data_IF_941443450213
#
_entry.id   IF_941443450213
#
_cell.length_a   1.000
_cell.length_b   1.000
_cell.length_c   1.000
_cell.angle_alpha   90.00
_cell.angle_beta   90.00
_cell.angle_gamma   90.00
#
_symmetry.space_group_name_H-M   'P 1'
#
loop_
_entity.id
_entity.type
_entity.pdbx_description
1 polymer ?
#
# COMPACT_ATOMS: atom_id res chain seq x y z
N UNK A 1 16.84 -49.93 -26.50
CA UNK A 1 17.36 -48.91 -26.69
C UNK A 1 17.37 -48.80 -25.71
N UNK A 2 19.46 -48.57 -25.28
CA UNK A 2 19.43 -48.30 -24.43
C UNK A 2 20.87 -46.74 -24.59
N UNK A 3 21.06 -46.25 -23.73
CA UNK A 3 21.81 -45.11 -23.10
C UNK A 3 23.58 -44.95 -23.53
N UNK A 4 24.12 -44.40 -23.69
CA UNK A 4 25.27 -43.55 -23.12
C UNK A 4 26.29 -42.80 -23.65
N UNK A 5 26.49 -41.74 -23.21
CA UNK A 5 27.94 -40.46 -23.20
C UNK A 5 28.34 -40.17 -24.60
N UNK A 6 29.59 -38.92 -24.47
CA UNK A 6 30.42 -38.30 -23.74
C UNK A 6 30.43 -36.61 -24.25
N UNK A 7 30.92 -35.91 -23.29
CA UNK A 7 31.20 -34.34 -23.45
C UNK A 7 32.79 -34.60 -24.31
N UNK A 8 32.66 -33.17 -24.75
CA UNK A 8 34.12 -32.82 -25.15
C UNK A 8 34.53 -31.55 -25.08
N UNK A 9 35.71 -31.11 -23.82
CA UNK A 9 36.08 -29.97 -23.27
C UNK A 9 37.27 -29.62 -24.30
N UNK A 10 37.16 -28.39 -24.91
CA UNK A 10 38.61 -27.99 -25.57
C UNK A 10 39.63 -26.95 -24.77
N UNK A 11 40.69 -26.97 -24.63
CA UNK A 11 41.51 -26.33 -23.61
C UNK A 11 41.97 -25.24 -24.38
N UNK A 12 42.28 -24.06 -23.93
CA UNK A 12 43.77 -23.19 -24.60
C UNK A 12 44.76 -22.96 -23.27
N UNK A 13 45.98 -23.74 -23.57
CA UNK A 13 46.85 -23.36 -22.93
C UNK A 13 48.43 -22.66 -23.67
N UNK A 14 48.93 -21.69 -22.74
CA UNK A 14 49.93 -20.79 -23.02
C UNK A 14 51.20 -20.66 -23.95
N UNK A 15 51.79 -20.53 -24.57
CA UNK A 15 53.69 -20.05 -25.14
C UNK A 15 53.68 -18.76 -24.91
N UNK A 16 54.99 -18.65 -24.84
CA UNK A 16 55.58 -17.28 -24.45
C UNK A 16 57.04 -17.35 -24.59
N UNK A 17 57.24 -15.86 -25.39
CA UNK A 17 59.16 -15.49 -25.92
C UNK A 17 58.84 -15.07 -27.18
N UNK A 18 59.25 -13.54 -27.51
CA UNK A 18 60.73 -12.91 -27.16
C UNK A 18 60.12 -11.81 -26.79
N UNK A 19 61.22 -10.97 -26.26
CA UNK A 19 61.63 -9.45 -25.90
C UNK A 19 62.62 -9.35 -26.42
N UNK A 20 63.06 -8.11 -26.60
CA UNK A 20 64.34 -7.21 -26.95
C UNK A 20 64.98 -6.97 -28.20
N UNK A 21 64.34 -5.62 -29.45
CA UNK A 21 65.28 -4.98 -29.70
C UNK A 21 64.80 -3.77 -29.85
N UNK A 22 64.08 -3.20 -29.17
CA UNK A 22 63.96 -1.62 -30.08
C UNK A 22 63.48 -0.44 -28.64
N UNK A 23 65.08 -0.23 -27.57
CA UNK A 23 64.72 0.18 -26.60
C UNK A 23 65.57 1.80 -26.20
N UNK A 24 65.77 2.65 -27.26
CA UNK A 24 66.26 3.36 -27.67
C UNK A 24 66.23 4.91 -28.42
N UNK A 25 65.25 4.69 -29.10
CA UNK A 25 64.45 6.21 -29.97
C UNK A 25 63.16 6.72 -29.60
N UNK A 26 62.19 6.07 -28.41
CA UNK A 26 61.12 6.47 -27.85
C UNK A 26 61.17 7.28 -26.70
N UNK A 27 62.32 7.93 -26.46
CA UNK A 27 62.87 9.19 -25.34
C UNK A 27 63.06 10.47 -25.63
N UNK A 28 63.15 10.76 -26.80
CA UNK A 28 63.69 12.04 -27.09
C UNK A 28 62.11 13.00 -27.60
N UNK A 29 61.30 12.31 -27.56
CA UNK A 29 60.41 12.76 -28.52
C UNK A 29 59.17 13.33 -27.39
N UNK A 30 59.23 13.49 -25.81
CA UNK A 30 58.84 13.97 -24.80
C UNK A 30 58.56 15.28 -23.96
N UNK A 31 59.90 16.19 -24.28
CA UNK A 31 59.74 17.31 -24.18
C UNK A 31 59.63 18.36 -25.15
N UNK A 32 58.86 18.20 -26.15
CA UNK A 32 58.42 19.38 -26.44
C UNK A 32 56.59 19.43 -27.00
N UNK A 33 55.70 18.81 -26.59
CA UNK A 33 54.66 18.83 -27.16
C UNK A 33 53.46 19.61 -26.28
N UNK A 34 53.52 21.15 -25.90
CA UNK A 34 52.94 21.60 -25.81
C UNK A 34 51.74 21.42 -24.94
N UNK A 35 51.87 22.51 -24.25
CA UNK A 35 51.08 22.87 -23.17
C UNK A 35 49.69 23.63 -23.33
N UNK A 36 49.58 24.23 -24.42
CA UNK A 36 48.21 24.17 -25.89
C UNK A 36 47.72 23.00 -26.29
N UNK A 37 48.07 21.63 -25.50
CA UNK A 37 46.81 20.69 -25.91
C UNK A 37 46.15 20.55 -24.96
N UNK A 38 46.41 20.58 -23.48
CA UNK A 38 45.08 20.40 -22.22
C UNK A 38 44.33 21.84 -22.37
N UNK A 39 45.24 22.70 -22.47
CA UNK A 39 44.03 24.02 -22.49
C UNK A 39 43.00 23.78 -23.57
N UNK A 40 43.35 23.40 -25.34
CA UNK A 40 42.81 23.04 -26.08
C UNK A 40 41.58 21.90 -25.18
N UNK A 41 41.83 20.84 -24.85
CA UNK A 41 40.73 19.99 -24.23
C UNK A 41 39.75 20.47 -22.93
N UNK A 42 40.78 21.66 -22.21
CA UNK A 42 39.72 21.81 -21.34
C UNK A 42 38.70 23.07 -21.80
N UNK A 43 39.03 23.36 -22.70
CA UNK A 43 37.97 24.38 -23.83
C UNK A 43 36.90 23.38 -24.48
N UNK A 44 37.38 21.85 -24.72
CA UNK A 44 36.23 21.07 -25.21
C UNK A 44 35.76 20.11 -24.44
N UNK A 45 35.74 20.73 -23.13
CA UNK A 45 34.96 19.80 -22.08
C UNK A 45 34.14 20.64 -21.07
N UNK A 46 34.35 22.51 -21.70
CA UNK A 46 33.29 23.52 -21.06
C UNK A 46 32.22 23.84 -22.08
N UNK A 47 31.96 23.02 -22.97
CA UNK A 47 30.91 22.82 -24.15
C UNK A 47 30.15 21.64 -23.85
N UNK A 48 30.00 21.20 -22.68
CA UNK A 48 29.36 20.07 -22.01
C UNK A 48 28.06 20.91 -21.66
N UNK A 49 27.19 20.96 -22.53
CA UNK A 49 25.84 22.07 -22.88
C UNK A 49 25.29 21.58 -21.68
N UNK A 50 24.77 21.95 -20.17
CA UNK A 50 24.08 21.53 -19.57
C UNK A 50 22.75 21.04 -20.51
N UNK A 51 22.40 19.96 -20.34
CA UNK A 51 21.14 19.07 -20.94
C UNK A 51 19.60 19.89 -20.01
N UNK A 52 19.78 21.35 -20.54
CA UNK A 52 17.51 21.54 -19.94
C UNK A 52 17.33 20.02 -20.02
N UNK A 53 16.27 20.35 -18.55
CA UNK A 53 15.78 18.78 -17.79
C UNK A 53 14.74 18.98 -17.64
N UNK A 54 13.39 18.70 -18.50
CA UNK A 54 12.22 18.40 -18.03
C UNK A 54 11.97 16.58 -17.57
N UNK A 55 11.08 17.24 -16.48
CA UNK A 55 10.97 15.93 -15.59
C UNK A 55 9.34 15.66 -15.41
N UNK A 56 8.57 14.31 -15.07
CA UNK A 56 7.43 14.30 -14.59
C UNK A 56 7.50 13.41 -13.29
N UNK A 57 7.24 13.95 -12.30
CA UNK A 57 7.14 13.44 -11.06
C UNK A 57 5.99 12.89 -10.58
N UNK A 58 5.94 11.68 -10.37
CA UNK A 58 4.87 10.68 -10.04
C UNK A 58 5.49 9.45 -9.08
N UNK A 59 4.20 9.16 -7.78
CA UNK A 59 5.25 7.96 -6.77
C UNK A 59 5.16 6.98 -7.66
N UNK A 60 5.92 5.54 -6.93
CA UNK A 60 5.27 4.87 -7.65
C UNK A 60 4.79 3.32 -7.09
N UNK A 61 3.73 4.11 -5.94
CA UNK A 61 2.88 3.51 -5.21
C UNK A 61 1.39 4.27 -4.97
N UNK A 62 0.36 3.96 -4.60
CA UNK A 62 -0.51 5.09 -3.99
C UNK A 62 -1.62 4.20 -3.37
N UNK A 63 -1.94 4.21 -2.07
CA UNK A 63 -2.97 3.19 -1.21
C UNK A 63 -4.40 4.07 -1.18
N UNK A 64 -5.70 3.58 -0.93
CA UNK A 64 -7.00 4.74 -0.74
C UNK A 64 -7.65 3.37 -0.22
N UNK A 65 -8.80 4.37 0.50
CA UNK A 65 -10.03 3.04 1.15
C UNK A 65 -10.96 2.67 -0.31
N UNK A 66 -11.91 2.43 -0.48
CA UNK A 66 -12.88 1.73 -1.16
C UNK A 66 -13.60 2.88 -1.21
N UNK A 67 -14.49 3.48 -2.34
CA UNK A 67 -15.47 4.77 -2.17
C UNK A 67 -14.94 5.82 -1.55
N UNK A 68 -13.37 5.77 -1.14
CA UNK A 68 -12.88 7.47 -1.23
C UNK A 68 -12.47 7.84 -2.36
N UNK A 69 -11.87 9.54 -2.56
CA UNK A 69 -11.71 10.12 -3.44
C UNK A 69 -10.01 10.56 -3.60
N UNK A 70 -9.45 10.00 -4.84
CA UNK A 70 -8.00 10.21 -4.35
C UNK A 70 -7.42 10.95 -5.63
N UNK A 71 -6.54 11.58 -5.17
CA UNK A 71 -5.36 12.59 -5.72
C UNK A 71 -4.45 11.53 -5.95
N UNK A 72 -4.21 11.81 -7.21
CA UNK A 72 -2.94 10.90 -8.15
C UNK A 72 -1.74 11.67 -8.53
N UNK A 73 -0.81 11.97 -7.63
CA UNK A 73 0.09 13.14 -7.90
C UNK A 73 0.83 13.07 -9.32
N UNK A 74 0.93 14.47 -10.28
CA UNK A 74 1.44 14.39 -11.18
C UNK A 74 2.48 15.71 -11.23
N UNK A 75 3.38 15.72 -11.37
CA UNK A 75 4.39 16.98 -10.80
C UNK A 75 5.92 17.68 -12.13
N UNK A 76 4.74 18.48 -13.09
CA UNK A 76 6.25 18.65 -14.12
C UNK A 76 7.32 19.57 -13.56
N UNK A 77 8.36 19.50 -13.80
CA UNK A 77 9.48 20.11 -13.17
C UNK A 77 10.64 20.60 -14.84
N UNK A 78 10.62 21.82 -14.40
CA UNK A 78 11.39 22.55 -15.45
C UNK A 78 12.23 23.03 -14.83
N UNK A 79 14.02 22.74 -15.33
CA UNK A 79 14.89 23.52 -14.91
C UNK A 79 14.76 25.11 -15.49
N UNK A 80 15.74 26.39 -14.71
CA UNK A 80 15.48 27.11 -14.93
C UNK A 80 15.78 27.54 -16.30
N UNK A 81 16.39 27.51 -17.08
CA UNK A 81 16.55 27.73 -18.04
C UNK A 81 15.76 26.96 -19.36
N UNK A 82 14.38 26.63 -19.24
CA UNK A 82 13.70 26.46 -19.62
C UNK A 82 12.28 26.82 -19.70
N UNK A 83 11.64 27.47 -20.58
CA UNK A 83 10.45 27.92 -20.63
C UNK A 83 9.58 27.08 -22.09
N UNK A 84 8.77 27.01 -21.54
CA UNK A 84 6.99 26.21 -22.29
C UNK A 84 6.82 27.49 -22.87
N UNK A 85 6.57 27.24 -24.47
CA UNK A 85 6.23 28.21 -25.08
C UNK A 85 4.71 27.95 -25.71
N UNK A 86 4.25 26.80 -24.74
CA UNK A 86 2.68 26.59 -25.10
C UNK A 86 2.22 25.51 -23.91
N UNK A 87 0.87 25.75 -23.75
CA UNK A 87 0.25 24.84 -22.36
C UNK A 87 0.78 22.90 -22.72
N UNK A 88 0.86 22.40 -21.85
CA UNK A 88 0.94 21.23 -22.43
C UNK A 88 -0.14 20.33 -22.11
N UNK A 89 -0.56 19.67 -23.59
CA UNK A 89 -1.64 18.43 -23.49
C UNK A 89 -0.89 17.05 -22.52
N UNK A 90 -1.77 17.13 -21.79
CA UNK A 90 -1.87 16.17 -20.86
C UNK A 90 -2.99 15.12 -21.00
N UNK A 91 -2.67 14.01 -20.61
CA UNK A 91 -3.06 12.65 -21.24
C UNK A 91 -2.71 11.57 -19.22
N UNK A 92 -3.79 11.14 -18.70
CA UNK A 92 -3.83 9.73 -18.19
C UNK A 92 -4.26 8.80 -18.46
N UNK A 93 -3.72 7.81 -17.97
CA UNK A 93 -3.95 6.48 -18.65
C UNK A 93 -3.42 5.24 -17.65
N UNK A 94 -4.59 4.60 -17.87
CA UNK A 94 -5.08 3.51 -16.89
C UNK A 94 -4.51 2.20 -17.24
N UNK A 95 -3.69 1.41 -16.88
CA UNK A 95 -3.40 -0.35 -17.05
C UNK A 95 -3.63 -1.21 -16.08
N UNK A 96 -4.54 -2.07 -17.09
CA UNK A 96 -5.30 -2.93 -16.07
C UNK A 96 -4.14 -4.60 -16.22
N UNK A 97 -3.96 -5.27 -15.47
CA UNK A 97 -3.29 -6.60 -15.71
C UNK A 97 -2.70 -6.67 -17.21
N UNK A 98 -2.00 -5.92 -17.41
CA UNK A 98 -0.90 -5.57 -18.75
C UNK A 98 -1.83 -5.79 -19.93
N UNK A 99 -2.90 -5.68 -20.35
CA UNK A 99 -3.58 -6.69 -21.41
C UNK A 99 -3.85 -5.14 -22.10
N UNK A 100 -4.64 -4.06 -21.69
CA UNK A 100 -5.16 -2.92 -22.31
C UNK A 100 -4.63 -1.34 -21.33
N UNK A 101 -4.42 -0.36 -22.13
CA UNK A 101 -4.50 0.82 -21.35
C UNK A 101 -5.70 1.47 -21.60
N UNK A 102 -6.22 2.09 -20.97
CA UNK A 102 -7.73 3.00 -20.56
C UNK A 102 -7.03 4.89 -20.70
N UNK A 103 -8.09 5.51 -21.16
CA UNK A 103 -7.73 6.90 -21.43
C UNK A 103 -8.60 7.38 -20.65
N UNK A 104 -8.03 7.55 -19.46
CA UNK A 104 -8.93 8.55 -18.37
C UNK A 104 -9.01 9.82 -18.60
N UNK A 105 -8.15 10.60 -19.28
CA UNK A 105 -8.29 12.10 -18.94
C UNK A 105 -7.32 12.23 -20.42
N UNK A 106 -8.13 13.06 -21.36
CA UNK A 106 -9.40 13.65 -21.77
C UNK A 106 -10.17 12.39 -22.04
N UNK A 107 -11.48 12.10 -21.12
CA UNK A 107 -11.87 11.24 -21.80
C UNK A 107 -13.66 11.45 -21.76
N UNK A 108 -14.63 11.49 -22.43
CA UNK A 108 -15.72 11.51 -21.80
C UNK A 108 -16.30 10.63 -21.11
N UNK A 109 -16.07 9.75 -20.95
CA UNK A 109 -16.62 8.15 -20.18
C UNK A 109 -16.08 8.27 -18.66
N UNK A 110 -15.46 8.89 -18.69
CA UNK A 110 -14.59 9.81 -16.80
C UNK A 110 -14.66 10.78 -16.43
N UNK A 111 -15.63 11.60 -17.04
CA UNK A 111 -15.79 13.02 -16.99
C UNK A 111 -15.92 13.24 -15.42
N UNK A 112 -17.48 12.07 -15.49
CA UNK A 112 -18.07 12.61 -13.83
C UNK A 112 -16.64 11.84 -13.03
N UNK A 113 -16.18 11.13 -12.96
CA UNK A 113 -14.90 10.53 -12.24
C UNK A 113 -14.07 10.69 -11.69
N UNK A 114 -13.00 11.98 -12.96
CA UNK A 114 -11.96 12.05 -13.25
C UNK A 114 -11.86 14.06 -13.67
N UNK A 115 -11.36 13.99 -12.22
CA UNK A 115 -11.34 15.85 -12.16
C UNK A 115 -9.47 16.48 -12.08
N UNK A 116 -9.42 17.15 -13.11
CA UNK A 116 -8.17 18.22 -12.86
C UNK A 116 -7.72 18.79 -11.20
N UNK A 117 -6.97 17.98 -10.73
CA UNK A 117 -7.04 19.16 -9.26
C UNK A 117 -6.98 20.50 -9.74
N UNK A 118 -5.64 20.92 -10.48
CA UNK A 118 -6.01 22.26 -11.18
C UNK A 118 -6.26 22.62 -12.11
N UNK A 119 -7.06 23.15 -12.48
CA UNK A 119 -7.99 23.70 -13.61
C UNK A 119 -6.86 24.84 -14.15
N UNK A 120 -5.79 25.83 -13.62
CA UNK A 120 -4.87 26.38 -14.45
C UNK A 120 -3.99 25.68 -15.07
N UNK A 121 -3.87 26.24 -16.20
CA UNK A 121 -3.29 25.69 -17.60
C UNK A 121 -1.81 25.90 -17.23
N UNK A 122 -1.37 26.48 -16.75
CA UNK A 122 0.18 27.33 -16.45
C UNK A 122 0.48 26.62 -15.19
N UNK A 123 0.24 25.84 -14.77
CA UNK A 123 1.09 25.30 -13.31
C UNK A 123 1.66 24.22 -13.37
N UNK A 124 2.67 24.00 -12.55
CA UNK A 124 4.07 22.42 -12.74
C UNK A 124 2.83 21.80 -12.28
N UNK A 125 1.73 21.54 -11.35
CA UNK A 125 0.51 20.54 -10.80
C UNK A 125 -0.05 19.99 -12.00
N UNK A 126 -0.34 18.65 -12.06
CA UNK A 126 -1.16 18.26 -13.62
C UNK A 126 -1.60 16.97 -12.92
N UNK A 127 -1.98 16.76 -11.89
CA UNK A 127 -2.74 15.72 -10.81
C UNK A 127 -4.30 15.60 -11.33
N UNK A 128 -4.43 14.55 -10.90
CA UNK A 128 -6.05 14.57 -11.10
C UNK A 128 -6.50 14.09 -9.71
N UNK A 129 -7.74 14.30 -9.75
CA UNK A 129 -8.90 13.60 -8.66
C UNK A 129 -9.58 12.33 -9.24
N UNK A 130 -9.67 11.32 -8.48
CA UNK A 130 -10.44 10.04 -9.08
C UNK A 130 -11.26 9.65 -7.89
N UNK A 131 -12.93 9.84 -8.15
CA UNK A 131 -13.58 9.74 -7.41
C UNK A 131 -14.33 8.72 -7.00
N UNK A 132 -14.88 8.34 -5.99
CA UNK A 132 -15.29 6.95 -5.50
C UNK A 132 -14.71 5.80 -5.67
N UNK A 133 -13.65 5.90 -5.52
CA UNK A 133 -12.39 4.47 -6.14
C UNK A 133 -13.46 2.99 -5.63
N UNK A 134 -13.24 2.42 -6.77
CA UNK A 134 -13.74 1.31 -7.00
C UNK A 134 -12.91 0.26 -6.99
N UNK A 135 -13.04 -1.27 -6.86
CA UNK A 135 -11.98 -2.17 -6.93
C UNK A 135 -11.28 -2.27 -8.38
N UNK A 136 -12.21 -2.50 -9.33
CA UNK A 136 -11.24 -2.34 -10.70
C UNK A 136 -10.71 -1.08 -10.92
N UNK A 137 -10.69 0.32 -10.45
CA UNK A 137 -9.97 1.11 -10.27
C UNK A 137 -8.33 0.74 -9.84
N UNK A 138 -7.95 -0.47 -9.57
CA UNK A 138 -6.42 -0.86 -8.92
C UNK A 138 -5.83 -0.87 -10.03
N UNK A 139 -4.00 -0.95 -10.33
CA UNK A 139 -3.86 -0.55 -11.63
C UNK A 139 -2.64 0.47 -11.64
N UNK A 140 -2.11 0.69 -12.71
CA UNK A 140 -0.89 1.24 -13.14
C UNK A 140 -1.21 2.50 -13.95
N UNK A 141 -0.76 3.68 -13.46
CA UNK A 141 -1.80 5.11 -13.68
C UNK A 141 -0.53 5.57 -14.60
N UNK A 142 -0.50 6.36 -15.63
CA UNK A 142 0.64 6.89 -15.85
C UNK A 142 -0.13 8.42 -16.51
N UNK A 143 1.20 9.56 -16.27
CA UNK A 143 0.74 10.71 -16.79
C UNK A 143 1.63 10.99 -17.45
N UNK A 144 0.89 11.56 -18.80
CA UNK A 144 1.83 11.83 -19.85
C UNK A 144 1.60 13.46 -20.42
N UNK A 145 2.64 13.79 -20.76
CA UNK A 145 2.60 15.19 -21.33
C UNK A 145 2.95 15.23 -22.46
N UNK A 146 2.46 16.23 -24.00
CA UNK A 146 2.77 16.65 -25.21
C UNK A 146 3.65 18.06 -24.60
N UNK A 147 4.81 18.32 -24.52
CA UNK A 147 5.33 19.63 -24.08
C UNK A 147 6.27 20.24 -25.37
N UNK A 148 5.72 21.19 -25.44
CA UNK A 148 6.65 22.26 -26.15
C UNK A 148 7.75 23.17 -25.73
N UNK A 149 8.43 23.65 -25.73
CA UNK A 149 9.90 24.43 -24.84
C UNK A 149 10.47 24.92 -26.51
N UNK A 150 11.12 26.65 -25.38
CA UNK A 150 11.76 27.52 -26.33
C UNK A 150 12.78 26.68 -27.25
N UNK A 151 13.53 25.66 -26.20
CA UNK A 151 15.00 25.22 -26.69
C UNK A 151 14.83 23.63 -27.63
N UNK A 152 13.53 23.27 -27.30
CA UNK A 152 13.43 21.55 -28.32
C UNK A 152 12.00 22.07 -28.91
N UNK A 153 11.64 21.36 -29.51
CA UNK A 153 9.96 20.91 -30.91
C UNK A 153 9.34 20.89 -29.76
N UNK A 154 8.19 19.86 -29.72
CA UNK A 154 7.15 19.15 -29.29
C UNK A 154 7.64 18.02 -28.59
N UNK A 155 7.80 17.35 -27.67
CA UNK A 155 8.12 15.89 -27.28
C UNK A 155 7.47 15.54 -26.16
N UNK A 156 7.54 14.47 -25.94
CA UNK A 156 6.45 13.58 -24.58
C UNK A 156 7.70 13.81 -23.94
N UNK A 157 6.80 13.57 -22.78
CA UNK A 157 7.63 12.98 -20.95
C UNK A 157 6.37 12.19 -20.07
N UNK A 158 7.24 11.26 -19.84
CA UNK A 158 5.93 10.60 -19.00
C UNK A 158 6.25 11.06 -17.37
N UNK A 159 5.69 10.65 -16.47
CA UNK A 159 5.84 9.96 -15.39
C UNK A 159 6.61 8.55 -14.99
N UNK A 160 6.44 8.31 -13.81
CA UNK A 160 7.39 7.43 -13.71
C UNK A 160 6.35 5.92 -13.19
N UNK A 161 4.87 5.82 -13.51
CA UNK A 161 3.90 5.16 -12.99
C UNK A 161 3.40 5.00 -11.83
N UNK A 162 2.01 5.40 -11.50
CA UNK A 162 1.63 4.91 -9.92
C UNK A 162 1.11 3.83 -10.11
N UNK A 163 1.04 2.91 -9.16
CA UNK A 163 0.31 1.76 -8.79
C UNK A 163 -0.53 1.93 -7.65
N UNK A 164 -2.08 1.82 -7.86
CA UNK A 164 -3.00 2.06 -7.19
C UNK A 164 -3.29 0.82 -6.51
N UNK A 165 -3.62 0.81 -5.12
CA UNK A 165 -3.44 -0.56 -4.48
C UNK A 165 -4.89 0.06 -3.39
N UNK A 166 -6.21 -0.53 -3.53
CA UNK A 166 -7.39 -0.60 -2.91
C UNK A 166 -7.34 -1.07 -1.61
N UNK A 167 -7.88 -1.01 -0.58
CA UNK A 167 -8.38 -1.54 0.74
C UNK A 167 -9.53 -1.62 1.14
N UNK A 168 -10.41 -2.15 1.63
CA UNK A 168 -11.98 -2.25 2.57
C UNK A 168 -11.46 -2.00 3.74
N UNK A 169 -12.35 -1.28 4.64
CA UNK A 169 -12.38 -1.09 5.98
C UNK A 169 -11.82 -2.87 7.16
N UNK A 170 -11.30 -2.20 7.57
CA UNK A 170 -10.38 -3.26 8.38
C UNK A 170 -11.35 -3.81 9.53
N UNK A 171 -12.19 -5.18 9.58
CA UNK A 171 -13.37 -5.47 10.39
C UNK A 171 -11.96 -5.64 11.79
N UNK A 172 -11.87 -5.59 13.23
CA UNK A 172 -11.19 -6.24 13.82
C UNK A 172 -12.45 -6.55 15.17
N UNK A 173 -12.87 -7.83 15.12
CA UNK A 173 -14.12 -7.88 15.98
C UNK A 173 -13.92 -8.87 16.97
N UNK A 174 -14.75 -9.35 18.06
CA UNK A 174 -14.72 -10.94 18.17
C UNK A 174 -15.07 -11.81 17.15
N UNK A 175 -14.68 -13.32 17.10
CA UNK A 175 -15.23 -14.33 15.97
C UNK A 175 -16.52 -14.50 16.66
N UNK A 176 -17.46 -14.66 15.67
CA UNK A 176 -19.08 -14.52 15.92
C UNK A 176 -19.20 -16.35 16.42
N UNK A 177 -18.38 -17.22 16.41
CA UNK A 177 -19.00 -17.98 17.43
C UNK A 177 -17.59 -18.63 18.56
N UNK A 178 -16.52 -17.86 18.69
CA UNK A 178 -15.60 -17.83 19.69
C UNK A 178 -15.79 -16.19 20.57
N UNK A 179 -16.46 -16.38 21.24
CA UNK A 179 -15.91 -14.94 21.90
C UNK A 179 -14.52 -14.67 22.86
N UNK A 180 -13.79 -15.60 22.36
CA UNK A 180 -12.25 -15.78 23.62
C UNK A 180 -11.21 -15.68 21.97
N UNK A 181 -11.68 -15.52 20.98
CA UNK A 181 -10.99 -14.61 19.97
C UNK A 181 -10.96 -13.64 19.57
N UNK A 182 -10.26 -12.54 18.98
CA UNK A 182 -10.40 -11.59 18.04
C UNK A 182 -9.85 -12.31 17.00
N UNK A 183 -10.64 -11.65 15.76
CA UNK A 183 -10.39 -11.95 14.28
C UNK A 183 -10.35 -10.49 13.39
N UNK A 184 -9.34 -10.24 13.15
CA UNK A 184 -9.06 -9.03 12.20
C UNK A 184 -8.90 -9.68 10.98
N UNK A 185 -9.73 -8.85 9.80
CA UNK A 185 -10.03 -8.92 8.71
C UNK A 185 -10.20 -7.95 7.74
N UNK A 186 -10.02 -7.80 6.62
CA UNK A 186 -9.85 -6.62 5.25
C UNK A 186 -9.81 -7.15 3.87
N UNK A 187 -10.50 -6.52 3.26
CA UNK A 187 -10.16 -7.24 1.77
C UNK A 187 -9.72 -6.21 1.08
N UNK A 188 -8.30 -6.70 0.30
CA UNK A 188 -7.57 -5.94 -0.66
C UNK A 188 -7.34 -6.16 -2.38
N UNK A 189 -6.89 -5.26 -2.89
CA UNK A 189 -6.42 -5.78 -4.36
C UNK A 189 -5.46 -6.55 -4.22
N UNK A 190 -5.34 -7.41 -4.84
CA UNK A 190 -4.46 -8.58 -4.98
C UNK A 190 -3.04 -7.80 -5.39
N UNK A 191 -2.26 -7.85 -4.17
CA UNK A 191 -0.46 -8.04 -4.21
C UNK A 191 0.02 -8.02 -2.91
N UNK A 192 1.27 -9.29 -3.40
CA UNK A 192 2.02 -9.92 -2.36
C UNK A 192 2.59 -9.00 -0.86
N UNK A 193 2.18 -7.20 -1.46
CA UNK A 193 3.12 -6.46 -0.80
C UNK A 193 2.00 -6.64 0.73
N UNK A 194 0.79 -6.88 0.47
CA UNK A 194 -0.12 -6.67 1.68
C UNK A 194 -0.03 -7.63 2.60
N UNK A 195 -0.36 -6.76 4.00
CA UNK A 195 0.42 -8.01 5.18
C UNK A 195 -0.47 -7.77 6.21
N UNK A 196 -1.32 -8.43 7.08
CA UNK A 196 -1.98 -8.48 7.97
C UNK A 196 -0.94 -8.83 9.88
N UNK A 197 -0.75 -7.85 10.50
CA UNK A 197 -0.52 -8.09 11.72
C UNK A 197 -1.46 -7.46 12.77
N UNK A 198 -1.40 -8.30 13.94
CA UNK A 198 -2.04 -8.05 14.86
C UNK A 198 -0.71 -7.94 16.60
N UNK A 199 -0.68 -6.80 17.19
CA UNK A 199 0.04 -6.76 18.26
C UNK A 199 -0.93 -6.30 19.65
N UNK A 200 -0.41 -6.72 20.97
CA UNK A 200 -0.92 -6.72 21.78
C UNK A 200 -0.27 -5.54 22.88
N UNK A 201 -0.62 -4.88 23.17
CA UNK A 201 0.62 -3.60 23.76
C UNK A 201 1.88 -3.44 23.13
N UNK A 202 1.87 -2.96 21.56
CA UNK A 202 2.77 -3.09 20.47
C UNK A 202 3.74 -3.99 20.72
N UNK A 203 3.75 -5.20 21.68
CA UNK A 203 4.36 -6.38 20.91
C UNK A 203 3.46 -7.54 20.06
N UNK A 204 4.20 -7.39 18.67
CA UNK A 204 3.36 -8.35 17.35
C UNK A 204 3.11 -9.52 17.98
N UNK A 205 2.04 -10.37 17.75
CA UNK A 205 1.90 -11.95 18.51
C UNK A 205 1.86 -12.25 17.20
N UNK A 206 2.31 -13.73 17.58
CA UNK A 206 2.55 -14.96 16.22
C UNK A 206 1.17 -15.43 15.92
N UNK A 207 0.40 -15.48 14.60
CA UNK A 207 -0.95 -15.81 14.05
C UNK A 207 -0.89 -17.67 13.95
N UNK A 208 -2.09 -17.58 14.17
CA UNK A 208 -2.32 -19.09 13.32
C UNK A 208 -2.39 -19.20 12.21
N UNK A 209 -2.25 -20.06 11.59
CA UNK A 209 -1.84 -20.03 9.92
C UNK A 209 -3.48 -20.32 9.20
N UNK A 210 -3.70 -19.15 8.26
CA UNK A 210 -4.96 -19.36 7.40
C UNK A 210 -5.63 -20.40 6.50
N UNK A 211 -6.49 -21.07 6.65
CA UNK A 211 -6.90 -21.94 5.28
C UNK A 211 -7.25 -21.32 4.21
N UNK A 212 -7.04 -21.91 2.89
CA UNK A 212 -8.07 -21.29 1.70
C UNK A 212 -8.90 -21.65 1.83
N UNK A 213 -9.86 -20.57 1.56
CA UNK A 213 -11.22 -20.35 1.11
C UNK A 213 -11.78 -20.64 -0.55
N UNK A 214 -12.39 -21.13 -0.54
CA UNK A 214 -13.16 -22.44 -1.91
C UNK A 214 -12.91 -21.07 -3.37
N UNK A 215 -12.93 -22.50 -4.31
CA UNK A 215 -12.92 -21.76 -5.29
C UNK A 215 -14.18 -21.30 -6.23
N UNK A 216 -14.98 -20.23 -6.45
CA UNK A 216 -15.85 -19.88 -6.86
C UNK A 216 -15.14 -18.51 -8.04
N UNK A 217 -15.83 -18.16 -8.67
CA UNK A 217 -15.28 -17.40 -9.82
C UNK A 217 -14.60 -15.84 -8.93
N UNK A 218 -13.33 -15.83 -9.05
CA UNK A 218 -12.66 -15.12 -7.92
C UNK A 218 -12.81 -13.45 -7.89
N UNK A 219 -13.12 -13.15 -6.95
CA UNK A 219 -14.06 -11.86 -6.57
C UNK A 219 -12.31 -10.61 -7.29
N UNK A 220 -12.65 -9.37 -7.33
CA UNK A 220 -11.62 -8.60 -7.68
C UNK A 220 -10.65 -8.13 -6.56
N UNK A 221 -10.71 -9.08 -5.26
CA UNK A 221 -10.43 -8.87 -4.60
C UNK A 221 -10.02 -10.00 -3.81
N UNK A 222 -8.74 -9.68 -2.27
CA UNK A 222 -8.43 -10.74 -2.04
C UNK A 222 -8.65 -10.70 -0.15
N UNK A 223 -9.03 -11.39 0.48
CA UNK A 223 -9.84 -11.71 1.91
C UNK A 223 -7.80 -11.54 2.70
N UNK A 224 -7.88 -10.78 3.63
CA UNK A 224 -6.88 -11.36 4.49
C UNK A 224 -7.00 -11.70 5.80
N UNK A 225 -6.99 -12.21 6.63
CA UNK A 225 -7.74 -12.36 8.04
C UNK A 225 -6.35 -13.42 8.65
N UNK A 226 -6.41 -12.66 9.95
CA UNK A 226 -5.54 -13.30 11.34
C UNK A 226 -6.32 -13.17 12.68
N UNK A 227 -5.95 -14.10 13.54
CA UNK A 227 -6.75 -14.41 14.22
C UNK A 227 -5.78 -14.74 15.44
N UNK A 228 -6.36 -14.15 16.98
CA UNK A 228 -5.60 -14.39 18.18
C UNK A 228 -6.00 -14.72 19.25
N UNK A 229 -5.72 -15.16 20.42
CA UNK A 229 -6.72 -15.34 21.57
C UNK A 229 -6.44 -14.44 22.53
N UNK A 230 -7.80 -13.76 22.88
CA UNK A 230 -8.18 -12.66 23.90
C UNK A 230 -7.72 -13.28 25.27
N UNK A 231 -6.62 -13.21 25.57
CA UNK A 231 -6.26 -13.90 26.87
C UNK A 231 -6.03 -11.92 28.43
N UNK A 232 -5.05 -11.44 27.59
CA UNK A 232 -4.90 -10.32 28.43
C UNK A 232 -5.76 -9.33 28.43
N UNK A 233 -6.18 -8.57 29.51
CA UNK A 233 -6.20 -6.98 29.21
C UNK A 233 -5.36 -6.34 28.35
N UNK A 234 -5.84 -5.09 27.75
CA UNK A 234 -5.22 -3.98 27.43
C UNK A 234 -5.80 -4.14 26.09
N UNK A 235 -4.62 -3.46 25.15
CA UNK A 235 -4.88 -2.78 24.27
C UNK A 235 -4.51 -3.91 22.67
N UNK A 236 -5.53 -3.89 21.93
CA UNK A 236 -5.09 -5.01 20.89
C UNK A 236 -5.00 -3.92 19.50
N UNK A 237 -4.20 -4.32 18.85
CA UNK A 237 -4.00 -3.41 17.30
C UNK A 237 -3.71 -4.33 16.21
N UNK A 238 -4.70 -4.20 15.57
CA UNK A 238 -4.61 -4.96 14.04
C UNK A 238 -4.26 -3.94 13.15
N UNK A 239 -3.06 -4.08 12.35
CA UNK A 239 -2.49 -2.95 11.35
C UNK A 239 -2.17 -3.99 10.23
N UNK A 240 -2.74 -3.15 9.20
CA UNK A 240 -2.56 -3.46 7.43
C UNK A 240 -1.75 -2.79 7.01
N UNK A 241 -0.66 -3.10 6.51
CA UNK A 241 0.48 -3.08 5.31
C UNK A 241 0.40 -3.00 4.30
N UNK A 242 1.08 -2.13 3.53
CA UNK A 242 1.72 -2.61 2.10
C UNK A 242 3.94 -2.15 2.30
N UNK A 243 3.66 -3.73 2.08
CA UNK A 243 5.34 -3.87 2.50
C UNK A 243 5.97 -3.51 3.40
N UNK A 244 6.24 -2.35 3.92
CA UNK A 244 6.74 -1.41 5.44
C UNK A 244 6.47 -0.69 5.77
N UNK A 245 5.33 -0.05 5.12
CA UNK A 245 4.46 1.10 5.39
C UNK A 245 2.57 0.64 5.91
N UNK A 246 2.83 1.38 7.44
CA UNK A 246 1.16 1.10 7.57
C UNK A 246 0.29 2.53 7.02
N UNK A 247 -0.62 1.19 6.18
CA UNK A 247 -1.52 2.02 5.84
C UNK A 247 -3.08 2.24 6.18
N UNK A 248 -3.41 1.12 7.25
CA UNK A 248 -3.88 1.66 8.56
C UNK A 248 -4.26 0.89 9.66
N UNK A 249 -4.67 1.13 10.91
CA UNK A 249 -5.24 0.19 12.17
C UNK A 249 -6.46 0.93 12.59
N UNK A 250 -6.96 -0.67 13.19
CA UNK A 250 -7.67 -0.42 14.00
C UNK A 250 -7.70 -1.21 15.73
N UNK A 251 -8.56 -0.83 16.14
CA UNK A 251 -7.68 -0.86 17.94
C UNK A 251 -9.21 -1.63 18.48
N UNK A 252 -9.12 -2.48 19.60
CA UNK A 252 -9.84 -3.24 20.46
C UNK A 252 -9.28 -3.42 21.78
N UNK A 253 -10.43 -2.88 22.71
CA UNK A 253 -9.57 -2.59 23.66
C UNK A 253 -10.44 -3.75 24.86
N UNK A 254 -9.87 -4.80 25.12
CA UNK A 254 -10.26 -5.64 26.29
C UNK A 254 -10.43 -5.21 27.69
N UNK A 255 -11.25 -5.05 28.33
CA UNK A 255 -11.11 -4.85 29.51
C UNK A 255 -12.16 -5.99 29.99
N UNK A 256 -11.47 -6.77 31.21
CA UNK A 256 -11.39 -7.99 32.31
C UNK A 256 -13.15 -7.62 32.35
N UNK A 257 -14.15 -8.39 32.21
CA UNK A 257 -15.62 -8.41 32.32
C UNK A 257 -15.66 -7.96 34.06
N UNK A 258 -16.25 -6.96 34.67
CA UNK A 258 -16.11 -6.66 35.84
C UNK A 258 -16.64 -7.73 37.02
N UNK A 259 -15.86 -8.47 37.14
CA UNK A 259 -15.94 -10.09 37.99
C UNK A 259 -17.41 -10.26 38.45
N UNK A 260 -18.28 -10.56 38.15
CA UNK A 260 -19.77 -10.37 38.33
C UNK A 260 -19.87 -10.49 39.51
N UNK A 261 -20.43 -9.41 40.03
CA UNK A 261 -20.56 -9.46 41.57
C UNK A 261 -21.90 -10.44 41.52
N UNK A 262 -21.67 -11.72 41.65
CA UNK A 262 -22.71 -12.09 42.43
C UNK A 262 -23.99 -11.71 43.50
N UNK A 263 -24.49 -10.90 42.81
CA UNK A 263 -25.40 -10.73 43.74
C UNK A 263 -26.16 -11.69 44.66
N UNK A 264 -25.88 -11.82 45.98
CA UNK A 264 -26.17 -12.65 46.66
C UNK A 264 -27.86 -12.74 46.40
N UNK A 265 -28.55 -13.93 45.83
CA UNK A 265 -29.91 -14.14 45.78
C UNK A 265 -30.51 -13.68 46.87
N UNK A 266 -31.94 -12.30 46.54
CA UNK A 266 -31.99 -11.66 47.75
C UNK A 266 -33.08 -12.72 48.45
N UNK A 267 -32.06 -12.96 49.62
CA UNK A 267 -33.00 -14.53 50.14
C UNK A 267 -33.85 -13.57 51.47
N UNK A 268 -33.16 -12.44 52.00
CA UNK A 268 -33.79 -11.54 52.99
C UNK A 268 -35.63 -10.78 52.09
N UNK A 269 -35.93 -11.15 50.78
CA UNK A 269 -37.05 -10.57 50.30
C UNK A 269 -37.80 -11.68 50.06
N UNK A 270 -36.97 -12.75 49.65
CA UNK A 270 -37.77 -14.38 49.79
C UNK A 270 -38.54 -14.49 50.97
N UNK A 271 -37.36 -14.85 52.56
CA UNK A 271 -37.88 -14.47 53.58
C UNK A 271 -39.40 -13.99 53.69
N UNK A 272 -38.98 -12.41 53.55
CA UNK A 272 -40.12 -11.26 54.16
C UNK A 272 -41.41 -12.10 53.53
N UNK A 273 -41.64 -12.10 52.38
CA UNK A 273 -42.67 -12.81 51.29
C UNK A 273 -43.03 -14.22 51.52
N UNK A 274 -42.52 -15.12 52.09
CA UNK A 274 -42.98 -15.83 52.93
C UNK A 274 -43.51 -15.51 54.52
N UNK A 275 -42.78 -14.56 55.09
CA UNK A 275 -43.55 -14.62 56.63
C UNK A 275 -44.91 -13.75 56.38
N UNK A 276 -45.09 -13.00 55.28
CA UNK A 276 -45.87 -12.50 55.26
C UNK A 276 -47.27 -13.57 54.66
N UNK A 277 -47.11 -14.24 53.81
CA UNK A 277 -48.00 -15.08 53.48
C UNK A 277 -48.36 -16.32 55.04
N UNK A 278 -47.37 -16.51 55.64
CA UNK A 278 -47.26 -17.32 56.98
C UNK A 278 -47.74 -16.51 57.85
N UNK A 279 -48.18 -15.36 58.30
CA UNK A 279 -48.95 -14.54 59.40
C UNK A 279 -50.12 -14.46 58.81
N UNK A 280 -50.59 -14.52 57.51
CA UNK A 280 -51.91 -13.88 56.58
C UNK A 280 -52.56 -15.24 57.25
N UNK A 281 -51.55 -16.89 56.71
CA UNK A 281 -52.72 -18.09 57.33
C UNK A 281 -53.32 -17.97 58.59
N UNK A 282 -52.11 -17.62 59.64
CA UNK A 282 -52.11 -17.73 60.81
C UNK A 282 -53.72 -16.73 61.13
N UNK A 283 -53.27 -15.49 61.22
CA UNK A 283 -54.43 -14.71 61.54
C UNK A 283 -56.24 -15.39 60.97
N UNK A 284 -55.94 -15.72 59.68
CA UNK A 284 -57.05 -16.69 59.27
C UNK A 284 -57.70 -17.80 59.18
N UNK A 285 -56.17 -18.55 60.09
CA UNK A 285 -57.06 -20.04 60.74
C UNK A 285 -57.64 -19.42 62.31
N UNK A 286 -56.86 -18.55 62.91
CA UNK A 286 -57.49 -18.00 64.28
C UNK A 286 -58.70 -17.73 64.19
N UNK A 287 -58.92 -16.75 63.77
CA UNK A 287 -60.27 -16.28 62.85
C UNK A 287 -61.26 -17.21 63.12
N UNK A 288 -60.90 -18.19 61.93
CA UNK A 288 -61.86 -19.40 61.96
C UNK A 288 -62.02 -19.91 63.54
N UNK A 289 -60.98 -19.95 63.51
CA UNK A 289 -61.00 -20.94 65.46
C UNK A 289 -61.98 -20.36 66.13
N UNK A 290 -61.86 -18.96 66.36
CA UNK A 290 -62.86 -17.97 67.72
C UNK A 290 -64.18 -17.82 66.54
N UNK A 291 -64.60 -18.52 65.45
CA UNK A 291 -65.77 -18.46 64.94
C UNK A 291 -66.85 -19.14 64.91
N UNK A 292 -65.85 -20.47 65.56
CA UNK A 292 -66.28 -21.57 65.28
C UNK A 292 -66.72 -21.89 67.01
N UNK A 293 -66.23 -21.13 68.33
CA UNK A 293 -66.50 -21.18 69.51
C UNK A 293 -67.70 -20.29 69.84
#
# INVERSE_FOLDING_TARGET
MLFIRQEVKSSFQFQRGEVKHMSSEMHRGLILMNRGWTQRILLYFMVAGTRSLVTVHQPAALTTALGDDVMMPCHLSLSHDERMMSLPILYWTLTQNNTDSVRLFPSPEYERRVELLDKSRNTSNKSIVLKNVQWADSGKYLCKLSITTQRDRSFRRRGNETSLKVYDIVTFDLAAHNCSLLRCEVNVTPDPGFRLSISHNGSELQTADSEPGDARAAPPYVTLSETVPLRREGEYECQLHLNRDLITKSIFHHLPDPAVGVFPEPWLLYAAFLLVHATILLSLVAALLLQRR
#
